data_IF_805312110295
#
_entry.id   IF_805312110295
#
_cell.length_a   1.000
_cell.length_b   1.000
_cell.length_c   1.000
_cell.angle_alpha   90.00
_cell.angle_beta   90.00
_cell.angle_gamma   90.00
#
_symmetry.space_group_name_H-M   'P 1'
#
loop_
_entity.id
_entity.type
_entity.pdbx_description
1 polymer ?
#
# COMPACT_ATOMS: atom_id res chain seq x y z
N UNK A 1 -18.09 57.86 7.06
CA UNK A 1 -16.83 57.22 7.05
C UNK A 1 -16.86 56.24 6.02
N UNK A 2 -16.62 55.54 5.09
CA UNK A 2 -16.79 54.36 4.25
C UNK A 2 -15.33 53.43 4.68
N UNK A 3 -15.41 52.25 5.84
CA UNK A 3 -14.57 51.35 5.82
C UNK A 3 -14.21 50.61 5.22
N UNK A 4 -13.24 50.57 4.59
CA UNK A 4 -13.17 49.04 3.21
C UNK A 4 -12.64 47.80 4.26
N UNK A 5 -13.70 47.10 4.37
CA UNK A 5 -13.25 45.73 5.18
C UNK A 5 -13.48 44.28 3.89
N UNK A 6 -13.88 44.19 3.07
CA UNK A 6 -14.19 43.07 2.34
C UNK A 6 -12.15 42.36 2.07
N UNK A 7 -11.50 42.95 2.56
CA UNK A 7 -10.28 41.85 2.10
C UNK A 7 -9.48 41.76 2.90
N UNK A 8 -10.40 41.18 4.62
CA UNK A 8 -9.85 40.66 5.41
C UNK A 8 -10.65 38.71 5.93
N UNK A 9 -11.85 39.29 5.37
CA UNK A 9 -12.68 38.04 5.63
C UNK A 9 -12.01 36.90 4.41
N UNK A 10 -11.34 36.87 3.33
CA UNK A 10 -11.25 35.82 2.45
C UNK A 10 -10.09 35.68 2.45
N UNK A 11 -8.95 36.25 3.67
CA UNK A 11 -7.94 34.84 4.04
C UNK A 11 -8.02 34.65 5.49
N UNK A 12 -9.37 34.96 5.93
CA UNK A 12 -9.12 33.78 7.24
C UNK A 12 -10.38 32.90 6.88
N UNK A 13 -11.17 32.63 5.92
CA UNK A 13 -12.08 31.75 5.34
C UNK A 13 -10.76 31.09 4.51
N UNK A 14 -9.72 31.10 3.94
CA UNK A 14 -8.83 30.09 3.28
C UNK A 14 -8.11 29.51 4.62
N UNK A 15 -7.50 30.06 5.07
CA UNK A 15 -6.94 29.24 6.30
C UNK A 15 -7.72 28.36 7.77
N UNK A 16 -8.81 28.93 7.18
CA UNK A 16 -9.94 27.74 8.17
C UNK A 16 -10.19 26.63 7.76
N UNK A 17 -10.32 26.78 6.32
CA UNK A 17 -10.79 25.46 5.24
C UNK A 17 -8.92 24.58 5.36
N UNK A 18 -7.86 24.89 4.89
CA UNK A 18 -6.55 24.49 5.01
C UNK A 18 -6.69 23.45 6.76
N UNK A 19 -6.66 24.37 7.94
CA UNK A 19 -6.68 23.19 9.01
C UNK A 19 -7.78 21.82 8.53
N UNK A 20 -8.80 22.35 8.01
CA UNK A 20 -9.68 21.49 8.12
C UNK A 20 -9.97 20.46 7.59
N UNK A 21 -9.09 20.65 6.22
CA UNK A 21 -8.39 19.35 5.76
C UNK A 21 -7.33 18.62 6.30
N UNK A 22 -6.60 19.03 6.81
CA UNK A 22 -5.20 18.30 7.75
C UNK A 22 -6.03 17.52 8.91
N UNK A 23 -7.63 17.75 9.26
CA UNK A 23 -7.70 16.96 10.12
C UNK A 23 -8.92 15.66 9.62
N UNK A 24 -9.08 15.82 8.43
CA UNK A 24 -10.18 14.32 8.06
C UNK A 24 -9.12 13.05 8.25
N UNK A 25 -9.81 11.68 9.26
CA UNK A 25 -9.61 10.89 9.35
C UNK A 25 -9.95 9.89 8.10
N UNK A 26 -8.60 9.71 7.73
CA UNK A 26 -8.23 8.16 6.65
C UNK A 26 -9.24 6.55 6.76
N UNK A 27 -10.93 7.19 6.45
CA UNK A 27 -11.53 6.02 6.34
C UNK A 27 -11.35 4.96 5.97
N UNK A 28 -9.96 4.92 5.44
CA UNK A 28 -9.92 3.13 4.69
C UNK A 28 -9.32 2.81 5.80
N UNK A 29 -8.28 3.14 7.49
CA UNK A 29 -7.51 2.54 8.49
C UNK A 29 -8.34 1.87 9.35
N UNK A 30 -10.07 2.23 9.18
CA UNK A 30 -10.75 1.11 10.17
C UNK A 30 -10.70 -0.26 9.73
N UNK A 31 -10.19 -0.92 11.29
CA UNK A 31 -10.58 -2.05 11.07
C UNK A 31 -12.23 -3.09 10.89
N UNK A 32 -12.32 -3.30 9.45
CA UNK A 32 -13.37 -4.02 9.26
C UNK A 32 -14.16 -4.59 10.20
N UNK A 33 -15.39 -4.25 10.86
CA UNK A 33 -16.11 -4.79 11.84
C UNK A 33 -16.78 -5.84 11.05
N UNK A 34 -16.21 -7.35 11.88
CA UNK A 34 -16.88 -8.58 11.35
C UNK A 34 -15.90 -9.21 10.77
N UNK A 35 -14.66 -8.82 10.83
CA UNK A 35 -13.73 -9.79 9.91
C UNK A 35 -13.91 -11.32 10.77
N UNK A 36 -13.95 -12.44 10.06
CA UNK A 36 -13.32 -13.50 11.08
C UNK A 36 -11.98 -13.90 11.37
N UNK A 37 -11.49 -14.20 12.66
CA UNK A 37 -10.12 -13.89 12.95
C UNK A 37 -9.52 -14.84 12.24
N UNK A 38 -8.26 -14.30 11.87
CA UNK A 38 -7.23 -15.43 11.23
C UNK A 38 -6.30 -16.56 11.89
N UNK A 39 -6.36 -17.70 11.60
CA UNK A 39 -5.70 -18.60 12.36
C UNK A 39 -4.40 -17.84 12.55
N UNK A 40 -4.19 -17.28 14.29
CA UNK A 40 -2.44 -17.36 14.55
C UNK A 40 -1.72 -18.34 14.04
N UNK A 41 -0.98 -17.82 13.27
CA UNK A 41 0.47 -18.06 13.28
C UNK A 41 1.49 -17.66 14.34
N UNK A 42 2.45 -18.59 14.58
CA UNK A 42 3.22 -17.87 15.60
C UNK A 42 4.05 -16.71 15.34
N UNK A 43 3.98 -15.49 15.61
CA UNK A 43 4.67 -14.59 15.35
C UNK A 43 6.10 -14.83 14.67
N UNK A 44 6.29 -14.54 13.48
CA UNK A 44 7.89 -14.66 13.40
C UNK A 44 8.54 -13.81 14.51
N UNK A 45 9.66 -14.65 14.63
CA UNK A 45 11.01 -13.85 15.05
C UNK A 45 11.74 -12.62 14.95
N UNK A 46 11.50 -11.39 15.16
CA UNK A 46 12.25 -10.64 14.43
C UNK A 46 13.52 -11.15 13.57
N UNK A 47 13.98 -11.03 12.48
CA UNK A 47 15.14 -11.14 12.23
C UNK A 47 15.58 -10.04 12.19
N UNK A 48 17.18 -10.22 12.32
CA UNK A 48 18.52 -9.07 12.83
C UNK A 48 19.24 -8.84 11.46
N UNK A 49 19.20 -8.94 10.68
CA UNK A 49 20.20 -8.21 9.08
C UNK A 49 21.44 -8.38 9.78
N UNK A 50 22.41 -8.87 9.09
CA UNK A 50 23.85 -9.06 9.12
C UNK A 50 24.34 -7.61 8.72
N UNK A 51 25.17 -6.75 9.52
CA UNK A 51 25.64 -5.41 9.69
C UNK A 51 26.89 -5.09 8.73
N UNK A 52 27.70 -4.50 7.52
CA UNK A 52 29.08 -4.04 7.00
C UNK A 52 29.42 -3.63 8.07
N UNK A 53 30.64 -3.75 8.21
CA UNK A 53 31.62 -2.10 8.93
C UNK A 53 31.46 -1.22 8.82
N UNK A 54 30.53 -0.58 8.06
CA UNK A 54 30.28 0.55 7.92
C UNK A 54 28.80 1.43 8.49
N UNK A 55 28.15 -0.46 9.59
CA UNK A 55 26.84 -0.17 9.94
C UNK A 55 25.41 -0.42 9.06
N UNK A 56 26.10 -0.75 7.49
CA UNK A 56 24.57 -0.80 6.41
C UNK A 56 24.23 -2.09 7.15
N UNK A 57 22.44 -2.41 6.51
CA UNK A 57 22.37 -3.67 6.59
C UNK A 57 23.76 -4.14 5.05
N UNK A 58 24.27 -5.47 5.49
CA UNK A 58 24.63 -6.47 4.35
C UNK A 58 24.21 -7.21 3.85
N UNK A 59 23.69 -7.16 2.62
CA UNK A 59 23.24 -7.79 1.71
C UNK A 59 23.44 -8.69 0.63
N UNK A 60 24.94 -8.82 0.79
CA UNK A 60 25.70 -10.08 0.14
C UNK A 60 25.39 -11.35 0.64
N UNK A 61 24.90 -12.01 -0.90
CA UNK A 61 24.92 -13.30 -0.77
C UNK A 61 24.41 -13.75 -2.06
N UNK A 62 24.76 -15.16 -2.28
CA UNK A 62 24.21 -15.90 -3.50
C UNK A 62 22.22 -15.95 -3.87
N UNK A 63 22.25 -14.89 -4.99
CA UNK A 63 20.61 -14.69 -5.36
C UNK A 63 20.33 -15.86 -6.46
N UNK A 64 19.97 -16.87 -5.92
CA UNK A 64 19.47 -18.19 -7.08
C UNK A 64 18.34 -17.32 -7.92
N UNK A 65 18.02 -17.92 -8.95
CA UNK A 65 16.95 -17.83 -9.53
C UNK A 65 15.76 -19.42 -9.81
N UNK A 66 15.97 -20.48 -8.81
CA UNK A 66 15.37 -20.84 -8.16
C UNK A 66 13.93 -20.87 -7.90
N UNK A 67 13.62 -20.07 -7.87
CA UNK A 67 11.79 -19.62 -7.88
C UNK A 67 11.33 -19.51 -8.90
N UNK A 68 11.95 -19.54 -9.96
CA UNK A 68 11.54 -19.25 -11.41
C UNK A 68 11.48 -20.81 -12.07
N UNK A 69 12.14 -21.99 -11.23
CA UNK A 69 12.18 -23.28 -11.97
C UNK A 69 10.98 -23.32 -11.73
N UNK A 70 10.06 -24.33 -13.36
CA UNK A 70 8.93 -24.69 -13.34
C UNK A 70 8.26 -23.34 -13.91
N UNK A 71 8.28 -21.95 -14.01
CA UNK A 71 7.56 -20.73 -14.60
C UNK A 71 7.85 -21.13 -15.91
N UNK A 72 6.75 -21.71 -16.85
CA UNK A 72 6.25 -21.57 -18.22
C UNK A 72 6.90 -20.75 -18.96
N UNK A 73 7.52 -21.24 -20.14
CA UNK A 73 8.30 -19.94 -20.72
C UNK A 73 6.95 -19.70 -21.89
N UNK A 74 5.56 -20.19 -21.74
CA UNK A 74 4.99 -19.40 -22.54
C UNK A 74 3.29 -19.20 -22.08
N UNK A 75 2.63 -18.33 -22.33
CA UNK A 75 1.51 -18.00 -21.43
C UNK A 75 0.93 -19.18 -21.44
N UNK A 76 -0.01 -19.51 -20.21
CA UNK A 76 -0.71 -20.25 -19.99
C UNK A 76 -2.30 -20.09 -20.65
N UNK A 77 -2.94 -21.20 -21.27
CA UNK A 77 -3.86 -21.36 -22.16
C UNK A 77 -4.78 -20.93 -21.50
N UNK A 78 -5.44 -20.48 -20.42
CA UNK A 78 -6.70 -20.41 -19.27
C UNK A 78 -6.39 -18.58 -19.69
N UNK A 79 -4.87 -18.03 -20.05
CA UNK A 79 -5.49 -16.73 -19.82
C UNK A 79 -5.04 -16.09 -21.47
N UNK A 80 -4.87 -16.86 -22.65
CA UNK A 80 -5.00 -16.70 -24.11
C UNK A 80 -4.89 -15.23 -24.21
N UNK A 81 -5.76 -14.71 -25.23
CA UNK A 81 -5.65 -13.50 -25.62
C UNK A 81 -5.79 -11.89 -25.02
N UNK A 82 -6.33 -12.22 -23.47
CA UNK A 82 -6.44 -11.39 -22.50
C UNK A 82 -5.22 -10.27 -22.42
N UNK A 83 -5.56 -9.48 -22.83
CA UNK A 83 -4.64 -8.17 -22.55
C UNK A 83 -4.78 -7.94 -20.81
N UNK A 84 -6.11 -7.29 -20.22
CA UNK A 84 -6.37 -7.14 -18.75
C UNK A 84 -7.11 -8.06 -17.80
N UNK A 85 -6.15 -7.90 -16.29
CA UNK A 85 -7.25 -8.23 -15.26
C UNK A 85 -8.66 -7.24 -15.53
N UNK A 86 -9.40 -7.80 -14.90
CA UNK A 86 -10.59 -8.06 -14.65
C UNK A 86 -10.75 -7.61 -12.66
N UNK A 87 -11.34 -5.76 -12.32
CA UNK A 87 -11.12 -6.35 -10.88
C UNK A 87 -11.23 -7.12 -10.24
N UNK A 88 -12.68 -7.72 -10.73
CA UNK A 88 -12.86 -8.99 -10.01
C UNK A 88 -11.88 -9.93 -9.95
N UNK A 89 -10.96 -10.46 -10.62
CA UNK A 89 -9.72 -11.52 -10.94
C UNK A 89 -8.73 -10.89 -10.01
N UNK A 90 -8.56 -9.56 -10.26
CA UNK A 90 -7.40 -8.69 -9.81
C UNK A 90 -7.36 -9.12 -8.31
N UNK A 91 -8.64 -8.49 -7.42
CA UNK A 91 -9.03 -8.93 -6.38
C UNK A 91 -8.66 -10.08 -5.19
N UNK A 92 -8.75 -11.26 -6.01
CA UNK A 92 -8.81 -12.92 -5.48
C UNK A 92 -8.00 -13.70 -7.30
N UNK A 93 -6.98 -13.73 -7.58
CA UNK A 93 -6.01 -14.10 -8.52
C UNK A 93 -5.81 -15.50 -7.94
N UNK A 94 -6.39 -16.44 -7.07
CA UNK A 94 -6.17 -18.13 -6.84
C UNK A 94 -7.28 -18.71 -6.65
N UNK A 95 -8.23 -17.87 -7.43
CA UNK A 95 -10.06 -18.74 -7.65
C UNK A 95 -10.60 -18.81 -9.21
N UNK A 96 -9.72 -19.45 -9.87
CA UNK A 96 -10.14 -20.24 -11.02
C UNK A 96 -11.64 -21.27 -10.63
#
# INVERSE_FOLDING_TARGET
MRHRFPASTGVLAVAIAMVALASMPVAAQAPKAGARPAPTTPAAKPWTPPKTAWGDPDLQGIYTSDDYIGVGLQRNTQFGDRLYLTDHTAQNPGRQ
#
